data_IF_381070262148
#
_entry.id   IF_381070262148
#
_cell.length_a   1.000
_cell.length_b   1.000
_cell.length_c   1.000
_cell.angle_alpha   90.00
_cell.angle_beta   90.00
_cell.angle_gamma   90.00
#
_symmetry.space_group_name_H-M   'P 1'
#
loop_
_entity.id
_entity.type
_entity.pdbx_description
1 polymer ?
#
# COMPACT_ATOMS: atom_id res chain seq x y z
N UNK A 1 -27.22 17.46 30.28
CA UNK A 1 -25.97 16.82 30.47
C UNK A 1 -25.75 15.96 29.23
N UNK A 2 -26.73 15.14 28.65
CA UNK A 2 -26.88 14.40 27.63
C UNK A 2 -26.21 15.40 25.64
N UNK A 3 -26.48 16.52 26.44
CA UNK A 3 -25.61 17.31 24.89
C UNK A 3 -24.21 17.66 24.94
N UNK A 4 -23.49 17.65 25.62
CA UNK A 4 -21.99 17.70 26.03
C UNK A 4 -21.49 16.47 25.55
N UNK A 5 -22.21 15.37 26.03
CA UNK A 5 -21.64 13.61 25.54
C UNK A 5 -21.70 13.86 24.25
N UNK A 6 -22.78 13.74 23.58
CA UNK A 6 -22.98 13.76 21.92
C UNK A 6 -22.24 14.68 21.26
N UNK A 7 -21.41 15.98 21.92
CA UNK A 7 -20.81 16.72 21.22
C UNK A 7 -19.02 16.26 21.31
N UNK A 8 -18.91 15.19 22.67
CA UNK A 8 -17.95 14.61 22.80
C UNK A 8 -17.23 13.91 21.79
N UNK A 9 -19.09 12.95 21.13
CA UNK A 9 -18.67 11.65 20.61
C UNK A 9 -18.99 12.02 19.25
N UNK A 10 -19.45 13.29 18.51
CA UNK A 10 -18.96 13.52 17.16
C UNK A 10 -17.68 14.56 17.29
N UNK A 11 -16.84 14.36 18.42
CA UNK A 11 -15.99 15.29 18.33
C UNK A 11 -14.86 14.11 18.06
N UNK A 12 -14.61 12.76 18.57
CA UNK A 12 -14.06 11.58 18.47
C UNK A 12 -14.35 11.00 17.05
N UNK A 13 -15.14 10.97 16.66
CA UNK A 13 -15.61 10.66 15.08
C UNK A 13 -14.88 11.49 14.15
N UNK A 14 -14.97 12.36 14.24
CA UNK A 14 -14.65 13.09 13.30
C UNK A 14 -12.38 13.48 13.38
N UNK A 15 -11.89 13.64 14.93
CA UNK A 15 -10.50 13.70 14.94
C UNK A 15 -9.90 12.23 13.95
N UNK A 16 -10.46 11.07 13.97
CA UNK A 16 -10.79 9.34 13.35
C UNK A 16 -11.27 9.65 11.63
N UNK A 17 -11.99 10.56 11.41
CA UNK A 17 -12.06 10.74 10.15
C UNK A 17 -11.59 11.62 8.96
N UNK A 18 -10.81 12.43 9.67
CA UNK A 18 -10.39 13.28 9.42
C UNK A 18 -8.40 12.84 8.48
N UNK A 19 -8.22 11.76 9.73
CA UNK A 19 -7.04 11.36 9.44
C UNK A 19 -6.65 10.27 8.12
N UNK A 20 -7.67 9.50 8.24
CA UNK A 20 -7.80 8.32 6.76
C UNK A 20 -8.37 8.93 5.39
N UNK A 21 -8.70 10.38 5.37
CA UNK A 21 -9.50 10.89 4.29
C UNK A 21 -7.63 11.47 3.15
N UNK A 22 -6.88 11.26 3.90
CA UNK A 22 -5.73 12.01 3.28
C UNK A 22 -5.43 10.50 2.89
N UNK A 23 -5.22 9.30 3.54
CA UNK A 23 -4.87 8.13 3.23
C UNK A 23 -5.19 7.77 1.98
N UNK A 24 -6.27 8.34 1.83
CA UNK A 24 -7.43 7.79 -0.11
C UNK A 24 -6.75 8.14 -0.81
N UNK A 25 -5.89 9.17 -0.81
CA UNK A 25 -5.47 9.91 -1.97
C UNK A 25 -4.00 9.29 -2.04
N UNK A 26 -3.64 8.71 -3.56
CA UNK A 26 -2.37 8.08 -3.81
C UNK A 26 -2.31 6.70 -3.57
N UNK A 27 -0.92 6.11 -3.52
CA UNK A 27 -0.81 4.86 -2.91
C UNK A 27 -0.30 4.58 -1.64
N UNK A 28 -0.37 4.20 -0.50
CA UNK A 28 0.03 4.16 0.69
C UNK A 28 1.58 3.70 0.99
N UNK A 29 2.39 3.64 1.77
CA UNK A 29 3.68 2.89 1.90
C UNK A 29 3.63 2.71 3.69
N UNK A 30 3.86 1.80 3.94
CA UNK A 30 3.65 1.35 5.18
C UNK A 30 4.59 0.23 5.19
N UNK A 31 5.99 0.83 6.61
CA UNK A 31 6.96 0.00 7.49
C UNK A 31 6.92 -0.39 8.65
N UNK A 32 7.59 -1.02 9.49
CA UNK A 32 7.15 -1.38 10.82
C UNK A 32 8.58 -1.39 11.28
N UNK A 33 9.43 -0.84 12.27
CA UNK A 33 10.50 -1.32 13.24
C UNK A 33 10.19 -2.04 14.32
N UNK A 34 11.50 -2.83 15.10
CA UNK A 34 11.51 -3.33 16.13
C UNK A 34 10.12 -4.21 16.58
N UNK A 35 9.92 -5.12 14.85
CA UNK A 35 8.84 -6.18 15.26
C UNK A 35 9.72 -7.48 14.25
N UNK A 36 9.24 -8.44 14.67
CA UNK A 36 9.84 -9.94 13.74
C UNK A 36 10.31 -10.14 12.50
N UNK A 37 11.31 -10.53 11.76
CA UNK A 37 11.17 -10.14 10.15
C UNK A 37 9.83 -10.62 9.60
N UNK A 38 9.29 -11.60 9.90
CA UNK A 38 8.24 -12.29 8.98
C UNK A 38 7.18 -11.26 9.17
N UNK A 39 6.93 -10.33 10.12
CA UNK A 39 6.20 -9.22 10.00
C UNK A 39 6.17 -8.65 9.37
N UNK A 40 7.72 -7.89 9.41
CA UNK A 40 8.39 -6.72 8.69
C UNK A 40 7.68 -7.06 6.83
N UNK A 41 8.44 -8.53 6.59
CA UNK A 41 7.99 -8.86 5.07
C UNK A 41 6.36 -9.13 4.99
N UNK A 42 5.54 -9.38 5.49
CA UNK A 42 4.30 -9.59 5.87
C UNK A 42 3.45 -7.59 5.03
N UNK A 43 4.45 -6.80 6.32
CA UNK A 43 3.64 -5.44 6.00
C UNK A 43 4.62 -4.73 4.92
N UNK A 44 5.17 -4.80 4.24
CA UNK A 44 5.86 -4.79 3.73
C UNK A 44 5.19 -5.62 1.94
N UNK A 45 4.73 -6.30 1.76
CA UNK A 45 3.71 -6.73 1.04
C UNK A 45 2.82 -6.18 0.67
N UNK A 46 2.11 -5.71 1.40
CA UNK A 46 1.06 -4.87 1.23
C UNK A 46 0.68 -3.99 0.00
N UNK A 47 2.34 -2.83 0.34
CA UNK A 47 2.83 -1.86 -0.72
C UNK A 47 2.87 -2.39 -1.86
N UNK A 48 2.70 -3.59 -2.20
CA UNK A 48 2.55 -4.12 -3.60
C UNK A 48 0.81 -4.15 -4.17
N UNK A 49 0.17 -4.31 -2.93
CA UNK A 49 -1.43 -4.58 -3.90
C UNK A 49 -1.80 -3.35 -4.10
N UNK A 50 -2.96 -2.74 -5.52
CA UNK A 50 -3.63 -2.39 -5.44
C UNK A 50 -4.95 -2.03 -4.37
N UNK A 51 -4.71 -0.91 -3.74
CA UNK A 51 -5.64 -0.86 -2.55
C UNK A 51 -7.10 -0.47 -2.60
N UNK A 52 -8.13 -0.97 -2.58
CA UNK A 52 -9.39 0.00 -2.55
C UNK A 52 -9.66 0.61 -1.41
N UNK A 53 -10.69 1.72 -1.47
CA UNK A 53 -11.15 2.42 -0.15
C UNK A 53 -11.41 1.61 1.21
N UNK A 54 -12.11 0.70 0.90
CA UNK A 54 -12.56 -0.19 1.85
C UNK A 54 -11.59 -0.90 2.62
N UNK A 55 -10.61 -1.46 1.52
CA UNK A 55 -9.13 -2.12 2.12
C UNK A 55 -7.98 -1.42 3.32
N UNK A 56 -8.24 0.15 2.57
CA UNK A 56 -7.36 1.02 2.91
C UNK A 56 -7.77 0.97 4.08
N UNK A 57 -9.08 1.73 4.58
CA UNK A 57 -9.82 1.84 6.17
C UNK A 57 -9.78 0.79 6.90
N UNK A 58 -9.79 -0.50 6.47
CA UNK A 58 -9.50 -1.90 7.28
C UNK A 58 -8.48 -2.15 7.55
N UNK A 59 -7.52 -1.63 6.79
CA UNK A 59 -5.99 -2.11 7.24
C UNK A 59 -5.21 -1.11 8.05
N UNK A 60 -6.04 0.34 7.55
CA UNK A 60 -5.39 1.37 8.80
C UNK A 60 -5.66 1.16 9.70
N UNK A 61 -7.10 0.89 10.53
CA UNK A 61 -7.75 0.61 11.30
C UNK A 61 -7.22 -0.63 12.17
N UNK A 62 -6.43 -1.31 11.44
CA UNK A 62 -5.96 -1.98 12.41
C UNK A 62 -4.82 -2.52 12.42
N UNK A 63 -4.17 -1.57 11.76
CA UNK A 63 -2.32 -0.82 11.89
C UNK A 63 -2.40 0.24 13.12
N UNK A 64 -3.19 1.15 13.34
CA UNK A 64 -3.39 1.87 14.30
C UNK A 64 -4.10 1.08 15.80
N UNK A 65 -4.87 0.23 15.56
CA UNK A 65 -5.06 -0.79 17.10
C UNK A 65 -4.35 -1.44 17.44
N UNK A 66 -3.33 -2.32 16.30
CA UNK A 66 -2.05 -3.05 16.74
C UNK A 66 -0.98 -2.12 17.09
N UNK A 67 -0.43 -0.95 16.73
CA UNK A 67 -0.04 -0.17 17.12
C UNK A 67 0.05 0.56 18.75
N UNK A 68 -1.47 0.86 19.34
CA UNK A 68 -1.47 1.35 20.39
C UNK A 68 -1.64 -0.21 21.31
N UNK A 69 -1.73 -1.63 20.71
CA UNK A 69 -1.97 -2.79 21.64
C UNK A 69 -0.06 -3.37 22.19
N UNK A 70 0.74 -3.06 20.85
CA UNK A 70 1.79 -4.30 20.79
C UNK A 70 2.85 -3.17 21.96
N UNK A 71 2.76 -2.04 21.57
CA UNK A 71 3.75 -0.90 23.02
C UNK A 71 3.55 -1.36 24.26
N UNK A 72 2.41 -1.91 24.54
CA UNK A 72 1.84 -2.64 25.99
C UNK A 72 2.09 -3.87 26.01
N UNK A 73 2.83 -4.85 24.90
CA UNK A 73 2.68 -6.22 25.48
C UNK A 73 4.36 -6.15 25.47
N UNK A 74 4.91 -7.17 26.37
CA UNK A 74 6.44 -7.96 26.20
C UNK A 74 6.89 -7.84 24.93
N UNK A 75 7.85 -7.45 24.45
CA UNK A 75 8.85 -7.87 23.10
C UNK A 75 8.50 -9.21 23.10
N UNK A 76 8.77 -10.13 24.41
CA UNK A 76 8.96 -11.52 23.94
C UNK A 76 7.68 -12.13 23.73
N UNK A 77 6.44 -11.63 23.98
CA UNK A 77 5.14 -12.39 24.05
C UNK A 77 5.04 -11.61 22.82
N UNK A 78 4.80 -10.34 22.41
CA UNK A 78 4.99 -9.85 21.28
C UNK A 78 5.74 -10.89 20.09
N UNK A 79 7.04 -10.89 20.18
CA UNK A 79 7.72 -11.92 19.18
C UNK A 79 6.72 -13.46 18.87
N UNK A 80 6.88 -14.12 20.01
CA UNK A 80 5.70 -15.65 20.03
C UNK A 80 4.22 -15.12 19.58
N UNK A 81 3.86 -14.47 19.62
CA UNK A 81 2.88 -14.13 19.54
C UNK A 81 2.22 -13.78 18.09
N UNK A 82 3.07 -12.45 17.79
CA UNK A 82 3.11 -13.02 16.07
C UNK A 82 3.53 -14.03 15.13
N UNK A 83 5.69 -14.66 15.27
CA UNK A 83 5.33 -15.65 14.80
C UNK A 83 4.27 -16.74 14.46
N UNK A 84 3.86 -17.16 16.26
CA UNK A 84 2.76 -18.02 16.06
C UNK A 84 1.46 -18.24 14.83
N UNK A 85 1.04 -16.64 14.87
CA UNK A 85 -0.24 -16.21 14.03
C UNK A 85 0.27 -16.68 12.99
N UNK A 86 1.55 -16.03 12.24
CA UNK A 86 2.22 -15.77 10.65
C UNK A 86 2.21 -17.36 10.60
N UNK A 87 2.66 -17.83 11.36
CA UNK A 87 3.15 -19.79 10.61
C UNK A 87 1.40 -20.30 10.80
N UNK A 88 0.70 -20.06 11.98
CA UNK A 88 -0.45 -21.07 12.01
C UNK A 88 -1.53 -21.00 10.97
N UNK A 89 -1.60 -19.51 10.75
CA UNK A 89 -2.68 -19.04 9.31
C UNK A 89 -2.02 -19.14 7.74
N UNK A 90 0.13 -19.16 7.82
CA UNK A 90 -0.20 -19.28 5.96
C UNK A 90 -0.09 -21.00 6.34
N UNK A 91 -0.21 -22.33 6.94
CA UNK A 91 0.28 -23.78 7.39
C UNK A 91 -1.67 -23.61 7.17
N UNK A 92 -2.37 -23.43 7.95
CA UNK A 92 -4.39 -23.59 7.97
C UNK A 92 -4.89 -22.81 6.44
N UNK A 93 -3.89 -22.08 5.60
CA UNK A 93 -4.44 -21.54 4.49
C UNK A 93 -5.16 -22.05 3.67
N UNK A 94 -5.03 -22.76 2.89
CA UNK A 94 -5.48 -23.48 2.64
C UNK A 94 -6.38 -25.01 3.10
N UNK A 95 -7.46 -25.21 2.52
CA UNK A 95 -8.02 -26.15 2.86
C UNK A 95 -7.80 -28.12 2.71
N UNK A 96 -7.25 -28.28 3.76
CA UNK A 96 -6.13 -29.68 3.00
C UNK A 96 -7.06 -30.60 2.61
N UNK A 97 -8.14 -30.75 3.08
CA UNK A 97 -9.15 -31.59 2.82
C UNK A 97 -9.04 -32.43 1.50
N UNK A 98 -9.01 -31.34 0.31
CA UNK A 98 -9.47 -31.65 -1.19
C UNK A 98 -8.06 -31.58 -1.61
N UNK A 99 -7.03 -32.00 -1.03
CA UNK A 99 -5.65 -31.64 -2.24
C UNK A 99 -4.90 -33.11 -2.21
N UNK A 100 -5.38 -33.61 -3.39
CA UNK A 100 -3.97 -34.88 -3.58
C UNK A 100 -2.67 -34.71 -3.16
N UNK A 101 -2.39 -35.13 -2.37
CA UNK A 101 -0.44 -35.65 -1.77
C UNK A 101 0.01 -35.41 -3.03
N UNK A 102 0.91 -34.76 -3.38
CA UNK A 102 1.94 -34.24 -4.51
C UNK A 102 2.62 -35.22 -3.99
N UNK A 103 3.24 -36.06 -4.96
CA UNK A 103 4.53 -37.08 -4.90
C UNK A 103 5.74 -35.79 -4.95
N UNK A 104 6.37 -35.62 -4.19
CA UNK A 104 7.41 -34.92 -3.83
C UNK A 104 8.58 -35.34 -4.14
N UNK A 105 9.65 -34.35 -5.12
CA UNK A 105 10.85 -35.12 -5.97
C UNK A 105 11.79 -34.73 -6.29
N UNK A 106 13.15 -34.50 -6.61
CA UNK A 106 14.08 -33.51 -6.71
C UNK A 106 13.47 -32.60 -7.96
N UNK A 107 13.05 -32.97 -9.30
CA UNK A 107 12.18 -32.26 -10.09
C UNK A 107 11.37 -30.95 -9.65
N UNK A 108 10.59 -30.99 -9.02
CA UNK A 108 9.66 -30.40 -8.31
C UNK A 108 10.46 -29.16 -7.59
N UNK A 109 11.21 -29.83 -6.77
CA UNK A 109 12.18 -29.00 -5.89
C UNK A 109 13.18 -27.38 -7.02
N UNK A 110 13.88 -28.44 -8.37
CA UNK A 110 14.36 -27.35 -8.90
C UNK A 110 13.19 -26.62 -9.68
N UNK A 111 12.13 -26.94 -10.14
CA UNK A 111 11.07 -26.12 -10.81
C UNK A 111 10.77 -24.95 -9.89
N UNK A 112 10.58 -25.24 -8.46
CA UNK A 112 10.24 -24.29 -7.50
C UNK A 112 11.46 -23.32 -7.52
N UNK A 113 13.27 -23.43 -7.28
CA UNK A 113 14.08 -22.92 -7.13
C UNK A 113 13.91 -22.03 -8.36
N UNK A 114 13.73 -22.70 -9.56
CA UNK A 114 13.76 -22.13 -11.14
C UNK A 114 12.90 -20.74 -10.43
N UNK A 115 11.94 -20.74 -10.42
CA UNK A 115 10.63 -19.98 -10.32
C UNK A 115 11.31 -18.63 -8.83
N UNK A 116 11.49 -18.89 -7.89
CA UNK A 116 11.82 -18.21 -6.76
C UNK A 116 12.91 -17.43 -7.30
N UNK A 117 13.97 -17.92 -8.55
CA UNK A 117 15.17 -17.06 -9.06
C UNK A 117 14.48 -16.72 -10.28
N UNK A 118 13.44 -16.75 -11.47
CA UNK A 118 13.18 -16.07 -12.26
C UNK A 118 12.17 -14.92 -11.93
N UNK A 119 11.49 -15.54 -11.04
CA UNK A 119 10.13 -14.20 -10.27
C UNK A 119 10.47 -13.35 -9.30
N UNK A 120 11.66 -13.41 -9.07
CA UNK A 120 12.30 -12.58 -8.34
C UNK A 120 11.71 -11.39 -7.46
N UNK A 121 11.44 -10.36 -8.98
CA UNK A 121 11.17 -9.19 -8.65
C UNK A 121 9.44 -8.90 -9.03
N UNK A 122 8.71 -9.93 -9.64
CA UNK A 122 7.28 -9.97 -9.72
C UNK A 122 6.66 -10.25 -8.44
N UNK A 123 7.14 -11.33 -7.64
CA UNK A 123 6.66 -11.85 -6.61
C UNK A 123 7.02 -11.34 -5.30
N UNK A 124 5.61 -11.14 -4.80
CA UNK A 124 5.75 -9.89 -3.38
C UNK A 124 6.61 -10.28 -2.10
N UNK A 125 7.26 -10.14 -1.59
CA UNK A 125 8.26 -10.20 -0.79
C UNK A 125 7.52 -11.64 0.19
N UNK A 126 6.22 -11.56 0.83
CA UNK A 126 6.13 -12.63 1.60
C UNK A 126 5.50 -13.50 0.73
N UNK A 127 5.18 -13.55 -0.38
CA UNK A 127 5.38 -14.93 -1.41
C UNK A 127 6.92 -15.37 -1.60
N UNK A 128 7.35 -14.60 -1.68
CA UNK A 128 8.59 -15.25 -1.49
C UNK A 128 9.60 -15.92 -0.84
N UNK A 129 9.14 -15.25 0.59
CA UNK A 129 9.10 -15.85 1.93
C UNK A 129 8.62 -17.17 2.14
N UNK A 130 7.23 -17.03 1.84
CA UNK A 130 6.38 -18.50 2.09
C UNK A 130 6.58 -19.61 0.52
N UNK A 131 7.49 -19.27 -0.44
CA UNK A 131 8.62 -20.11 -1.22
C UNK A 131 9.74 -20.36 -1.43
N UNK A 132 10.45 -19.86 -0.30
CA UNK A 132 11.40 -20.42 -0.23
C UNK A 132 11.66 -21.41 1.29
N UNK A 133 10.87 -20.45 2.29
CA UNK A 133 10.55 -21.44 3.16
C UNK A 133 10.02 -23.11 2.65
N UNK A 134 8.87 -23.32 1.69
CA UNK A 134 8.70 -24.54 1.14
C UNK A 134 9.56 -25.22 0.76
N UNK A 135 10.56 -24.50 -0.11
CA UNK A 135 11.56 -24.94 -0.79
C UNK A 135 12.48 -25.71 -0.07
N UNK A 136 12.46 -25.30 1.40
CA UNK A 136 13.44 -25.37 2.46
C UNK A 136 13.58 -27.03 3.22
N UNK A 137 11.80 -26.73 3.80
CA UNK A 137 11.69 -27.64 3.95
C UNK A 137 11.12 -29.21 3.20
N UNK A 138 10.97 -29.30 1.71
CA UNK A 138 11.25 -29.89 0.72
C UNK A 138 12.31 -30.68 0.90
N UNK A 139 13.56 -29.58 0.67
CA UNK A 139 14.97 -30.12 0.76
C UNK A 139 15.08 -31.24 1.99
N UNK A 140 14.96 -30.72 3.30
CA UNK A 140 14.64 -30.99 4.20
C UNK A 140 14.26 -32.41 4.23
N UNK A 141 12.48 -32.47 3.74
CA UNK A 141 11.91 -33.61 2.95
C UNK A 141 12.69 -35.08 2.62
N UNK A 142 13.08 -34.73 1.32
CA UNK A 142 14.00 -35.24 0.76
C UNK A 142 14.99 -36.35 1.45
N UNK A 143 15.68 -35.28 2.32
CA UNK A 143 16.91 -35.68 2.80
C UNK A 143 16.95 -36.93 3.82
N UNK A 144 15.66 -36.85 4.51
CA UNK A 144 15.46 -37.74 5.68
C UNK A 144 15.09 -39.00 5.31
N UNK A 145 15.92 -40.02 6.10
CA UNK A 145 16.43 -41.28 6.18
C UNK A 145 15.16 -42.32 6.07
N UNK A 146 13.67 -42.30 6.61
CA UNK A 146 12.77 -42.31 6.00
C UNK A 146 12.14 -42.26 5.19
N UNK A 147 12.53 -40.82 4.41
CA UNK A 147 11.63 -40.81 2.82
C UNK A 147 11.37 -41.93 1.88
N UNK A 148 12.46 -42.50 1.23
CA UNK A 148 11.96 -43.71 0.96
C UNK A 148 11.27 -44.41 1.01
N UNK A 149 11.46 -45.06 2.44
CA UNK A 149 10.26 -46.06 3.12
C UNK A 149 8.74 -45.26 2.89
N UNK A 150 8.80 -43.70 3.25
CA UNK A 150 7.53 -43.60 2.88
C UNK A 150 6.94 -43.56 1.55
N UNK A 151 7.68 -43.13 0.42
CA UNK A 151 7.23 -43.30 -0.85
C UNK A 151 7.15 -44.73 -1.10
N UNK A 152 7.61 -45.58 -0.69
CA UNK A 152 7.38 -47.19 -1.17
C UNK A 152 5.59 -47.47 -0.65
N UNK A 153 5.94 -46.97 0.77
CA UNK A 153 4.44 -47.42 1.53
C UNK A 153 3.77 -46.38 0.69
N UNK A 154 3.40 -45.49 0.61
CA UNK A 154 2.67 -44.29 -0.19
C UNK A 154 2.15 -45.69 -1.42
N UNK A 155 3.39 -45.60 -2.40
CA UNK A 155 3.13 -46.52 -3.77
C UNK A 155 2.10 -47.78 -3.56
N UNK A 156 2.37 -48.53 -2.48
CA UNK A 156 1.42 -49.61 -2.22
C UNK A 156 0.12 -49.47 -1.18
N UNK A 157 -0.16 -48.28 -1.03
CA UNK A 157 -1.58 -47.75 -0.56
C UNK A 157 -1.62 -48.38 0.41
N UNK A 158 -0.21 -48.78 1.08
CA UNK A 158 -0.43 -49.64 2.88
C UNK A 158 -0.79 -47.92 3.75
N UNK A 159 -1.63 -48.81 5.28
CA UNK A 159 -1.77 -47.57 5.93
C UNK A 159 -0.42 -47.32 7.07
N UNK A 160 -0.09 -46.36 6.81
CA UNK A 160 1.15 -45.52 7.62
C UNK A 160 1.05 -45.89 9.23
N UNK A 161 1.74 -47.04 9.98
CA UNK A 161 1.69 -46.71 11.39
C UNK A 161 2.59 -46.65 11.74
N UNK A 162 3.56 -46.77 11.45
CA UNK A 162 5.05 -45.65 12.09
C UNK A 162 5.02 -44.20 12.12
N UNK A 163 5.28 -43.83 13.53
CA UNK A 163 4.77 -42.21 13.77
C UNK A 163 5.87 -41.54 12.77
N UNK A 164 7.13 -41.66 12.82
CA UNK A 164 7.83 -40.96 11.62
C UNK A 164 7.10 -40.90 10.24
N UNK A 165 6.90 -41.85 9.92
CA UNK A 165 6.11 -41.92 8.45
C UNK A 165 4.96 -40.91 8.78
N UNK A 166 4.32 -41.33 9.95
CA UNK A 166 2.86 -40.55 9.47
C UNK A 166 3.16 -38.60 10.13
N UNK A 167 4.17 -38.38 10.57
CA UNK A 167 5.20 -37.11 10.95
C UNK A 167 5.60 -36.26 9.22
N UNK A 168 5.97 -37.17 8.16
CA UNK A 168 6.09 -36.86 6.85
C UNK A 168 4.65 -36.73 6.19
N UNK A 169 3.70 -37.73 6.37
CA UNK A 169 2.68 -37.65 5.48
C UNK A 169 2.27 -36.26 5.69
N UNK A 170 2.07 -36.11 7.20
CA UNK A 170 1.29 -34.79 7.74
C UNK A 170 2.09 -33.63 7.40
N UNK A 171 3.62 -33.81 6.65
CA UNK A 171 4.57 -32.38 6.35
C UNK A 171 4.22 -32.29 5.22
N UNK A 172 3.88 -33.58 4.06
CA UNK A 172 3.67 -33.37 3.19
C UNK A 172 2.32 -32.65 2.68
N UNK A 173 1.67 -32.86 3.37
CA UNK A 173 -0.29 -33.57 3.05
C UNK A 173 -0.42 -31.49 3.05
N UNK A 174 1.13 -30.89 4.98
CA UNK A 174 0.71 -29.29 4.85
C UNK A 174 1.35 -28.47 3.86
N UNK A 175 2.51 -28.76 2.93
CA UNK A 175 2.81 -28.27 1.75
C UNK A 175 2.08 -28.28 0.34
N UNK A 176 1.67 -29.57 0.17
CA UNK A 176 1.09 -30.05 -0.94
C UNK A 176 0.53 -28.52 -1.77
N UNK A 177 -0.52 -27.97 -0.91
CA UNK A 177 -1.52 -27.28 -1.47
C UNK A 177 -0.36 -25.41 -1.77
N UNK A 178 0.88 -25.35 -1.19
CA UNK A 178 1.35 -24.49 -1.38
C UNK A 178 2.53 -24.80 -2.62
N UNK A 179 2.88 -26.22 -2.91
CA UNK A 179 3.81 -26.98 -4.48
C UNK A 179 2.45 -26.57 -5.15
N UNK A 180 1.70 -26.85 -4.89
CA UNK A 180 0.60 -26.45 -6.44
C UNK A 180 0.37 -25.21 -7.02
N UNK A 181 0.01 -24.28 -5.56
CA UNK A 181 0.28 -23.05 -6.06
C UNK A 181 1.14 -22.80 -6.43
N UNK A 182 2.41 -22.43 -6.34
CA UNK A 182 3.76 -22.29 -6.77
C UNK A 182 3.90 -23.08 -8.00
N UNK A 183 3.75 -24.07 -8.33
CA UNK A 183 3.80 -24.99 -9.59
C UNK A 183 2.84 -25.01 -10.57
N UNK A 184 1.73 -24.22 -10.40
CA UNK A 184 0.85 -24.27 -11.27
C UNK A 184 0.33 -22.51 -12.01
N UNK A 185 0.27 -22.24 -10.84
CA UNK A 185 -0.16 -20.55 -11.26
C UNK A 185 1.45 -19.16 -11.44
N UNK A 186 0.45 -18.33 -12.07
CA UNK A 186 1.52 -17.04 -12.77
C UNK A 186 2.20 -16.31 -11.57
N UNK A 187 2.87 -15.56 -11.19
CA UNK A 187 3.46 -14.40 -10.53
C UNK A 187 2.41 -13.86 -9.86
N UNK A 188 1.78 -13.38 -10.40
CA UNK A 188 0.62 -12.39 -10.65
C UNK A 188 -0.98 -12.82 -9.81
N UNK A 189 -1.15 -14.40 -10.30
CA UNK A 189 -1.99 -14.82 -9.71
C UNK A 189 -1.75 -15.69 -7.83
N UNK A 190 -0.42 -15.54 -7.92
CA UNK A 190 0.25 -15.82 -6.64
C UNK A 190 0.04 -15.06 -5.47
N UNK A 191 -0.07 -13.53 -5.99
CA UNK A 191 0.47 -12.56 -5.25
C UNK A 191 -1.77 -12.39 -5.08
N UNK A 192 -2.07 -12.17 -6.09
CA UNK A 192 -3.47 -12.15 -5.77
C UNK A 192 -3.98 -13.48 -4.86
N UNK A 193 -3.75 -14.66 -4.93
CA UNK A 193 -4.21 -15.74 -4.20
C UNK A 193 -3.75 -15.13 -2.68
N UNK A 194 -2.84 -14.62 -2.33
CA UNK A 194 -1.80 -14.24 -0.91
C UNK A 194 -2.52 -13.41 -0.24
N UNK A 195 -3.30 -12.21 -1.16
CA UNK A 195 -3.36 -10.99 -0.98
C UNK A 195 -5.11 -11.68 0.45
N UNK A 196 -5.50 -12.50 0.35
CA UNK A 196 -6.91 -12.40 1.71
C UNK A 196 -5.77 -12.72 2.87
N UNK A 197 -5.09 -13.62 2.38
CA UNK A 197 -4.41 -14.11 3.44
C UNK A 197 -3.75 -13.18 4.33
N UNK A 198 -2.83 -12.19 4.03
CA UNK A 198 -2.20 -10.93 4.40
C UNK A 198 -3.43 -9.87 5.26
N UNK A 199 -4.46 -9.67 4.89
CA UNK A 199 -5.43 -9.11 5.47
C UNK A 199 -5.95 -9.85 6.86
N UNK A 200 -5.93 -11.52 6.28
CA UNK A 200 -6.61 -11.64 7.49
C UNK A 200 -5.50 -12.15 8.76
N UNK A 201 -4.35 -12.08 8.47
CA UNK A 201 -2.91 -12.15 9.64
C UNK A 201 -2.95 -10.95 10.37
N UNK A 202 -3.31 -9.40 9.74
CA UNK A 202 -3.43 -8.30 10.37
C UNK A 202 -4.43 -8.16 11.22
N UNK A 203 -5.47 -8.69 10.76
CA UNK A 203 -6.56 -8.05 11.14
C UNK A 203 -6.47 -9.54 12.60
N UNK A 204 -6.11 -10.46 12.72
CA UNK A 204 -6.50 -11.46 13.51
C UNK A 204 -5.12 -11.02 14.68
N UNK A 205 -4.14 -10.60 14.25
CA UNK A 205 -2.72 -9.77 14.82
C UNK A 205 -3.34 -8.39 15.94
N UNK A 206 -4.55 -7.72 15.33
CA UNK A 206 -4.83 -6.81 16.34
C UNK A 206 -5.81 -7.07 16.85
N UNK A 207 -7.02 -8.07 16.65
CA UNK A 207 -7.81 -8.86 17.33
C UNK A 207 -7.01 -9.25 18.55
N UNK A 208 -6.16 -10.23 18.29
CA UNK A 208 -5.06 -10.93 19.58
C UNK A 208 -4.80 -10.38 20.31
N UNK A 209 -4.00 -9.19 19.76
CA UNK A 209 -2.92 -7.62 20.85
C UNK A 209 -4.60 -6.91 21.66
N UNK A 210 -5.10 -6.58 20.88
CA UNK A 210 -6.56 -6.03 21.57
C UNK A 210 -7.30 -7.27 22.79
N UNK A 211 -7.39 -7.97 22.36
CA UNK A 211 -7.55 -9.48 23.51
C UNK A 211 -7.15 -9.72 24.99
N UNK A 212 -5.80 -9.61 24.43
CA UNK A 212 -4.19 -10.13 25.50
C UNK A 212 -4.50 -9.06 26.47
N UNK A 213 -4.58 -7.84 25.71
CA UNK A 213 -4.57 -6.36 26.60
C UNK A 213 -5.63 -6.34 27.82
N UNK A 214 -7.41 -6.69 26.82
CA UNK A 214 -8.19 -6.60 27.53
C UNK A 214 -8.43 -7.93 28.79
N UNK A 215 -7.69 -8.75 28.71
CA UNK A 215 -7.31 -9.68 29.75
C UNK A 215 -6.31 -9.47 30.62
N UNK A 216 -5.53 -9.12 30.08
CA UNK A 216 -4.43 -8.40 31.28
C UNK A 216 -4.71 -7.54 32.09
N UNK A 217 -4.61 -7.55 33.14
CA UNK A 217 -5.31 -6.74 34.01
C UNK A 217 -4.75 -5.13 33.80
N UNK A 218 -4.75 -4.45 32.79
CA UNK A 218 -4.07 -2.61 32.32
C UNK A 218 -5.50 -2.32 33.04
N UNK A 219 -4.90 -0.91 33.75
CA UNK A 219 -6.00 -0.36 34.10
C UNK A 219 -6.78 0.70 33.18
N UNK A 220 -5.96 1.20 32.14
CA UNK A 220 -6.73 1.89 31.14
C UNK A 220 -6.04 1.79 29.68
N UNK A 221 -7.37 1.47 28.87
CA UNK A 221 -7.00 1.67 27.52
C UNK A 221 -6.05 2.32 27.01
N UNK A 222 -4.89 2.08 25.66
CA UNK A 222 -3.91 2.67 25.34
C UNK A 222 -5.01 3.72 24.40
N UNK A 223 -4.39 5.07 24.35
CA UNK A 223 -4.99 6.07 23.55
C UNK A 223 -4.36 5.77 21.78
N UNK A 224 -5.65 5.61 20.97
CA UNK A 224 -5.33 5.46 19.53
C UNK A 224 -4.51 6.29 19.24
N UNK A 225 -3.53 6.37 18.24
CA UNK A 225 -2.68 7.67 17.94
C UNK A 225 -3.06 7.93 16.72
N UNK A 226 -3.12 8.77 15.83
CA UNK A 226 -3.10 9.26 14.58
C UNK A 226 -1.86 8.56 13.64
N UNK A 227 -2.20 8.80 12.14
CA UNK A 227 -1.27 7.67 11.58
C UNK A 227 0.40 8.57 11.75
N UNK A 228 0.17 10.13 11.80
CA UNK A 228 1.72 10.43 11.64
C UNK A 228 2.64 10.35 13.02
N UNK A 229 1.86 9.87 14.22
CA UNK A 229 2.26 9.54 15.24
C UNK A 229 2.43 8.16 15.86
N UNK A 230 2.27 7.38 15.16
CA UNK A 230 2.34 6.24 14.87
C UNK A 230 3.87 5.37 15.75
N UNK A 231 4.02 4.85 16.63
CA UNK A 231 5.56 4.25 17.33
C UNK A 231 6.36 3.21 16.44
N UNK A 232 5.54 1.97 16.19
CA UNK A 232 5.73 1.03 15.65
C UNK A 232 6.48 0.91 14.41
N UNK A 233 4.79 1.44 13.83
CA UNK A 233 4.67 1.75 12.17
C UNK A 233 4.97 3.10 11.59
N UNK A 234 5.71 3.13 10.36
CA UNK A 234 6.24 4.35 9.29
C UNK A 234 4.42 4.30 8.57
N UNK A 235 4.17 5.47 8.17
CA UNK A 235 3.20 5.59 7.41
C UNK A 235 3.69 6.50 6.49
N UNK A 236 3.23 6.62 5.29
CA UNK A 236 4.09 7.25 4.21
C UNK A 236 2.79 6.93 2.90
N UNK A 237 2.75 8.22 2.06
CA UNK A 237 1.70 8.19 0.84
C UNK A 237 2.66 8.99 -0.58
N UNK A 238 2.42 8.22 -1.42
CA UNK A 238 2.76 8.73 -2.80
C UNK A 238 1.67 9.92 -3.19
N UNK A 239 2.68 11.10 -3.13
CA UNK A 239 1.95 12.11 -3.77
C UNK A 239 1.68 11.95 -5.02
N UNK A 240 0.05 12.87 -5.29
CA UNK A 240 -0.05 12.44 -6.51
C UNK A 240 0.56 13.71 -7.29
N UNK A 241 0.66 13.42 -8.88
CA UNK A 241 1.47 14.71 -9.64
C UNK A 241 1.20 16.29 -9.13
N UNK A 242 -0.55 15.88 -9.04
CA UNK A 242 -0.61 17.47 -9.06
C UNK A 242 -0.24 18.11 -7.67
N UNK A 243 -0.06 17.14 -6.71
CA UNK A 243 0.42 17.74 -5.15
C UNK A 243 1.73 17.51 -5.08
N UNK A 244 2.73 16.26 -5.47
CA UNK A 244 3.95 16.79 -5.52
C UNK A 244 4.37 18.17 -6.64
N UNK A 245 3.57 18.57 -7.42
CA UNK A 245 3.93 19.73 -7.91
C UNK A 245 3.61 20.82 -7.44
N UNK A 246 2.74 21.09 -6.70
CA UNK A 246 2.10 21.93 -5.25
C UNK A 246 3.30 22.00 -4.15
N UNK A 247 3.61 20.85 -4.04
CA UNK A 247 4.89 20.64 -3.19
C UNK A 247 6.57 21.27 -3.54
N UNK A 248 6.81 21.14 -4.64
CA UNK A 248 7.88 21.48 -5.18
C UNK A 248 7.16 23.27 -5.75
N UNK A 249 6.26 23.79 -5.95
CA UNK A 249 5.96 25.17 -6.07
C UNK A 249 6.41 25.76 -4.41
N UNK A 250 5.70 25.08 -3.33
CA UNK A 250 5.59 25.96 -1.98
C UNK A 250 7.19 25.39 -1.47
N UNK A 251 8.22 24.90 -1.91
CA UNK A 251 9.42 24.38 -1.19
C UNK A 251 10.37 25.47 -2.38
N UNK A 252 9.65 25.86 -3.36
CA UNK A 252 10.85 27.17 -4.23
C UNK A 252 10.21 28.32 -4.05
N UNK A 253 8.92 28.49 -3.66
CA UNK A 253 8.24 29.94 -3.11
C UNK A 253 9.33 30.15 -1.41
N UNK A 254 9.57 29.15 -1.04
CA UNK A 254 9.41 28.92 0.40
C UNK A 254 11.46 29.41 0.30
N UNK A 255 12.09 29.00 -0.70
CA UNK A 255 13.44 29.33 -0.68
C UNK A 255 13.70 31.02 -1.32
N UNK A 256 12.50 31.17 -2.43
CA UNK A 256 12.77 32.78 -2.81
C UNK A 256 12.53 33.75 -1.72
N UNK A 257 13.58 34.47 -1.20
CA UNK A 257 13.43 35.51 -0.70
C UNK A 257 12.62 37.06 -1.11
N UNK A 258 11.03 36.92 -1.68
CA UNK A 258 10.58 37.80 -2.96
C UNK A 258 10.67 39.03 -2.18
N UNK A 259 10.69 39.29 -0.42
CA UNK A 259 10.89 40.15 -0.12
C UNK A 259 12.25 40.94 0.32
N UNK A 260 12.98 41.45 0.58
CA UNK A 260 14.39 41.93 1.49
C UNK A 260 14.03 42.14 2.19
N UNK A 261 14.76 41.09 3.26
CA UNK A 261 14.53 41.58 4.93
C UNK A 261 14.70 42.66 5.29
N UNK A 262 14.01 43.23 5.88
CA UNK A 262 14.22 44.65 6.72
C UNK A 262 15.59 45.41 7.24
N UNK A 263 16.43 44.93 7.23
CA UNK A 263 17.89 44.78 7.60
C UNK A 263 19.38 45.14 6.95
N UNK A 264 18.81 44.84 5.28
CA UNK A 264 20.39 44.67 4.28
C UNK A 264 19.95 46.07 4.15
N UNK A 265 20.94 47.09 4.14
CA UNK A 265 21.19 48.15 3.44
C UNK A 265 22.24 47.93 2.57
N UNK A 266 22.02 47.29 1.29
CA UNK A 266 22.66 47.06 0.56
C UNK A 266 22.58 48.49 -0.18
N UNK A 267 23.29 49.66 0.11
CA UNK A 267 24.02 50.58 -1.35
C UNK A 267 24.22 50.07 -2.39
N UNK A 268 23.42 49.82 -3.63
CA UNK A 268 23.34 49.63 -4.74
C UNK A 268 23.69 51.00 -5.23
N UNK A 269 25.07 50.75 -5.35
CA UNK A 269 25.30 52.23 -6.24
C UNK A 269 25.07 52.33 -7.97
N UNK A 270 25.11 51.03 -8.53
CA UNK A 270 24.81 50.53 -9.46
C UNK A 270 23.44 50.33 -10.33
N UNK A 271 22.51 50.91 -10.23
CA UNK A 271 21.60 50.31 -10.89
C UNK A 271 21.53 51.25 -12.51
N UNK A 272 21.19 50.24 -13.33
CA UNK A 272 21.39 51.04 -14.80
C UNK A 272 19.96 51.79 -14.72
N UNK A 273 20.26 52.73 -15.21
CA UNK A 273 19.04 53.67 -15.36
C UNK A 273 18.24 52.91 -16.40
N UNK A 274 16.51 53.03 -15.89
CA UNK A 274 15.86 52.37 -16.48
C UNK A 274 15.64 52.77 -17.71
N UNK A 275 15.75 51.81 -18.62
CA UNK A 275 15.57 52.22 -20.67
C UNK A 275 14.43 51.55 -20.59
N UNK A 276 13.92 52.02 -21.28
CA UNK A 276 12.54 51.99 -21.66
C UNK A 276 12.14 51.26 -23.18
N UNK A 277 13.09 49.84 -23.16
CA UNK A 277 13.42 49.11 -24.52
C UNK A 277 12.32 47.92 -24.53
N UNK A 278 11.10 48.06 -23.59
CA UNK A 278 9.89 47.43 -23.93
C UNK A 278 9.01 48.35 -25.32
N UNK A 279 9.40 49.12 -25.45
CA UNK A 279 8.41 50.14 -26.64
C UNK A 279 9.17 49.77 -28.57
N UNK A 280 8.34 48.77 -29.03
CA UNK A 280 9.56 48.70 -30.18
C UNK A 280 9.48 49.92 -30.75
N UNK A 281 10.41 50.37 -31.77
CA UNK A 281 10.38 51.28 -32.21
C UNK A 281 9.48 51.88 -33.23
N UNK A 282 9.26 50.66 -33.60
CA UNK A 282 8.02 51.13 -34.76
C UNK A 282 6.53 51.58 -34.59
N UNK A 283 5.96 51.02 -33.05
CA UNK A 283 5.21 51.78 -32.33
C UNK A 283 4.93 52.80 -32.66
N UNK A 284 6.21 53.73 -32.32
CA UNK A 284 5.55 55.58 -32.39
C UNK A 284 5.51 56.24 -33.75
N UNK A 285 5.39 55.02 -35.16
CA UNK A 285 4.63 55.78 -36.00
C UNK A 285 3.29 55.60 -36.30
N UNK A 286 2.57 57.07 -36.43
CA UNK A 286 1.72 57.35 -36.91
C UNK A 286 0.66 55.98 -38.07
N UNK A 287 -0.42 55.33 -37.89
CA UNK A 287 -0.60 54.54 -38.43
C UNK A 287 -1.14 55.11 -39.67
N UNK A 288 -0.78 54.80 -40.66
CA UNK A 288 -0.99 55.05 -42.20
C UNK A 288 -2.89 55.55 -42.58
N UNK A 289 -3.53 54.60 -41.72
CA UNK A 289 -4.68 54.39 -41.63
C UNK A 289 -5.95 55.02 -41.29
N UNK A 290 -6.58 55.64 -41.59
CA UNK A 290 -7.52 56.80 -41.08
C UNK A 290 -8.50 56.29 -40.26
N UNK A 291 -9.08 56.98 -38.95
CA UNK A 291 -9.61 56.58 -37.98
C UNK A 291 -11.11 55.57 -38.52
N UNK A 292 -11.25 55.94 -39.75
CA UNK A 292 -13.10 55.59 -40.34
C UNK A 292 -12.68 54.09 -40.86
N UNK A 293 -11.53 53.68 -41.52
CA UNK A 293 -11.26 52.56 -41.94
C UNK A 293 -11.28 51.64 -41.17
N UNK A 294 -10.40 52.09 -39.68
CA UNK A 294 -10.74 50.70 -38.43
C UNK A 294 -12.06 50.67 -37.86
N UNK A 295 -13.27 51.59 -38.16
CA UNK A 295 -14.76 51.63 -37.34
C UNK A 295 -15.42 51.98 -38.88
N UNK A 296 -15.70 51.14 -39.36
CA UNK A 296 -17.01 51.24 -40.36
C UNK A 296 -18.08 51.83 -39.79
N UNK A 297 -18.88 52.91 -39.98
CA UNK A 297 -20.48 53.27 -39.50
C UNK A 297 -21.17 51.56 -39.92
N UNK A 298 -21.89 51.85 -38.99
CA UNK A 298 -22.74 50.39 -38.90
C UNK A 298 -23.73 50.29 -39.94
N UNK A 299 -23.91 49.44 -40.49
CA UNK A 299 -24.97 49.44 -41.11
C UNK A 299 -26.73 49.49 -41.12
N UNK A 300 -26.77 50.77 -41.77
CA UNK A 300 -28.07 50.94 -41.63
C UNK A 300 -29.35 50.27 -42.21
N UNK A 301 -28.66 49.35 -42.70
CA UNK A 301 -29.63 48.11 -43.09
C UNK A 301 -30.04 46.50 -41.85
N UNK A 302 -28.90 46.91 -40.59
CA UNK A 302 -28.43 45.99 -39.73
C UNK A 302 -30.09 45.69 -38.98
N UNK A 303 -30.57 44.45 -39.52
CA UNK A 303 -31.60 44.19 -38.25
C UNK A 303 -31.70 43.34 -37.09
N UNK A 304 -31.35 44.14 -35.84
CA UNK A 304 -31.25 42.87 -35.22
C UNK A 304 -31.89 41.35 -34.81
N UNK A 305 -31.57 40.35 -34.99
CA UNK A 305 -32.25 39.17 -34.63
C UNK A 305 -33.22 39.22 -33.62
N UNK A 306 -34.30 38.21 -34.10
CA UNK A 306 -35.05 38.18 -32.54
C UNK A 306 -34.94 37.36 -31.70
N UNK A 307 -34.18 36.47 -32.44
CA UNK A 307 -33.23 35.84 -31.15
C UNK A 307 -32.22 35.19 -30.88
N UNK A 308 -31.56 35.18 -30.40
CA UNK A 308 -29.65 34.60 -30.18
C UNK A 308 -30.15 33.43 -30.62
N UNK A 309 -28.61 32.95 -31.55
CA UNK A 309 -28.59 31.58 -32.48
C UNK A 309 -28.12 30.82 -30.75
N UNK A 310 -28.46 29.44 -31.04
CA UNK A 310 -28.72 28.56 -30.34
C UNK A 310 -26.77 28.19 -29.83
N UNK A 311 -26.22 27.83 -28.99
CA UNK A 311 -24.88 27.30 -28.77
C UNK A 311 -24.74 26.45 -29.09
N UNK A 312 -23.89 26.10 -30.60
CA UNK A 312 -23.74 24.83 -31.30
C UNK A 312 -22.61 24.30 -30.19
N UNK A 313 -22.93 22.97 -29.77
CA UNK A 313 -21.51 22.22 -28.84
C UNK A 313 -20.76 21.58 -30.04
N UNK A 314 -20.22 22.05 -30.40
CA UNK A 314 -19.18 21.56 -31.49
C UNK A 314 -18.43 20.62 -30.79
N UNK A 315 -18.33 19.83 -29.30
CA UNK A 315 -17.61 19.45 -28.35
C UNK A 315 -17.92 18.28 -28.14
N UNK A 316 -19.38 17.81 -28.92
CA UNK A 316 -19.75 16.22 -28.51
C UNK A 316 -19.50 15.60 -29.74
N UNK A 317 -18.27 14.47 -29.55
CA UNK A 317 -17.70 13.72 -30.42
C UNK A 317 -18.64 12.78 -30.45
N UNK A 318 -19.38 12.08 -31.37
CA UNK A 318 -20.25 11.45 -31.91
C UNK A 318 -19.76 10.24 -31.06
N UNK A 319 -20.12 9.59 -30.46
CA UNK A 319 -20.42 7.90 -30.30
C UNK A 319 -20.44 6.67 -31.06
#
# INVERSE_FOLDING_TARGET
MMMKSLIALIFIFNINAVDFRDAYKGKINLSVKDMPTEYKILIESINHYPLSKEDKDDLLSNIVMSDAFFTKIPKNDLFLLTKMEIYKAVLSYHNSENIKSIRVNQPIINELMKKANTAKDELNPFASWILRAVIKDLQSIIKYKYYQTYLTQKAQSKKLKNIELLKLDKKITLLSPWISLFNLSTSEEINLALRPLHFRIIRRLAFLSKTIYQTSSFDKMPPMKELNQLSLFKYSRELTNRESTLQKIDDVIGNIEIFPSKGSSTNISDLPNPSNDWIPKDDMQSLKIKKGDLFPEPDPNYKKPESLPEPVNDWLLDI
#
